data_IF_001060201883
#
_entry.id   IF_001060201883
#
_cell.length_a   1.000
_cell.length_b   1.000
_cell.length_c   1.000
_cell.angle_alpha   90.00
_cell.angle_beta   90.00
_cell.angle_gamma   90.00
#
_symmetry.space_group_name_H-M   'P 1'
#
loop_
_entity.id
_entity.type
_entity.pdbx_description
1 polymer ?
#
# COMPACT_ATOMS: atom_id res chain seq x y z
N UNK A 1 -24.91 -3.28 -24.64
CA UNK A 1 -24.47 -1.64 -24.21
C UNK A 1 -25.45 -0.66 -24.93
N UNK A 2 -26.29 -0.44 -23.79
CA UNK A 2 -27.12 0.69 -23.94
C UNK A 2 -27.94 1.43 -22.91
N UNK A 3 -27.01 1.92 -21.98
CA UNK A 3 -27.27 2.89 -20.43
C UNK A 3 -26.18 3.56 -20.21
N UNK A 4 -25.50 4.05 -20.75
CA UNK A 4 -24.54 5.54 -20.83
C UNK A 4 -24.74 6.84 -21.94
N UNK A 5 -25.72 7.20 -22.02
CA UNK A 5 -25.81 8.25 -22.52
C UNK A 5 -26.33 9.67 -22.35
N UNK A 6 -27.65 9.00 -21.23
CA UNK A 6 -28.61 10.00 -20.75
C UNK A 6 -27.99 11.10 -19.39
N UNK A 7 -27.32 11.03 -18.78
CA UNK A 7 -26.71 11.47 -17.82
C UNK A 7 -25.45 12.68 -18.21
N UNK A 8 -25.42 13.54 -18.95
CA UNK A 8 -24.42 15.04 -19.58
C UNK A 8 -24.74 16.00 -19.52
N UNK A 9 -26.33 16.29 -20.14
CA UNK A 9 -27.11 17.10 -20.13
C UNK A 9 -27.69 17.81 -19.24
N UNK A 10 -27.82 17.49 -17.80
CA UNK A 10 -28.14 18.35 -16.68
C UNK A 10 -27.94 18.93 -16.24
N UNK A 11 -26.56 19.03 -16.40
CA UNK A 11 -25.42 20.00 -15.53
C UNK A 11 -25.01 21.27 -16.35
N UNK A 12 -25.32 21.01 -17.48
CA UNK A 12 -24.90 22.39 -18.40
C UNK A 12 -25.76 23.29 -17.63
N UNK A 13 -26.98 23.76 -17.40
CA UNK A 13 -27.81 24.58 -17.93
C UNK A 13 -28.06 25.74 -16.42
N UNK A 14 -27.28 25.06 -15.36
CA UNK A 14 -27.09 26.08 -14.47
C UNK A 14 -25.97 27.42 -14.27
N UNK A 15 -24.94 27.58 -15.10
CA UNK A 15 -24.00 28.21 -14.86
C UNK A 15 -24.25 29.83 -15.67
N UNK A 16 -25.08 29.86 -16.60
CA UNK A 16 -25.15 30.86 -17.39
C UNK A 16 -25.93 32.22 -17.33
N UNK A 17 -26.29 32.17 -16.26
CA UNK A 17 -26.87 33.44 -15.68
C UNK A 17 -27.10 34.10 -14.26
N UNK A 18 -25.63 34.33 -14.22
CA UNK A 18 -25.04 35.31 -13.63
C UNK A 18 -23.88 36.02 -14.04
N UNK A 19 -23.28 36.98 -14.93
CA UNK A 19 -22.25 37.01 -15.33
C UNK A 19 -22.43 38.81 -16.60
N UNK A 20 -23.57 39.41 -16.17
CA UNK A 20 -23.78 40.78 -16.66
C UNK A 20 -24.28 41.48 -15.60
N UNK A 21 -24.20 42.68 -15.87
CA UNK A 21 -24.53 43.56 -14.84
C UNK A 21 -24.00 44.11 -13.23
N UNK A 22 -22.79 44.58 -12.67
CA UNK A 22 -22.49 44.93 -11.83
C UNK A 22 -21.22 45.98 -12.84
N UNK A 23 -21.03 46.85 -13.82
CA UNK A 23 -20.26 47.93 -13.72
C UNK A 23 -20.88 49.36 -14.00
N UNK A 24 -20.31 49.95 -13.22
CA UNK A 24 -21.30 51.25 -12.92
C UNK A 24 -20.84 52.83 -11.56
N UNK A 25 -19.59 52.70 -11.61
CA UNK A 25 -19.23 54.11 -11.08
C UNK A 25 -18.82 53.94 -10.11
N UNK A 26 -17.86 55.16 -9.67
CA UNK A 26 -17.39 56.40 -8.23
C UNK A 26 -16.28 55.37 -7.31
N UNK A 27 -15.00 56.36 -7.47
CA UNK A 27 -14.54 57.44 -7.49
C UNK A 27 -13.65 57.39 -6.65
N UNK A 28 -12.02 58.16 -7.16
CA UNK A 28 -11.34 59.16 -6.91
C UNK A 28 -11.13 59.49 -5.12
N UNK A 29 -10.13 59.26 -4.45
CA UNK A 29 -8.81 60.02 -3.95
C UNK A 29 -8.90 59.38 -2.33
N UNK A 30 -7.47 59.36 -1.99
CA UNK A 30 -6.83 58.54 -0.46
C UNK A 30 -5.55 57.93 -1.05
N UNK A 31 -4.89 58.61 -1.46
CA UNK A 31 -3.51 58.66 -0.96
C UNK A 31 -2.74 58.84 0.56
N UNK A 32 -2.53 58.15 1.33
CA UNK A 32 -1.99 58.50 2.35
C UNK A 32 -2.33 57.33 3.59
N UNK A 33 -1.85 56.26 3.82
CA UNK A 33 -1.72 55.35 4.60
C UNK A 33 -0.64 54.51 5.04
N UNK A 34 0.86 54.55 5.23
CA UNK A 34 1.18 53.41 5.63
C UNK A 34 1.54 52.08 4.75
N UNK A 35 2.80 52.24 4.18
CA UNK A 35 3.96 51.05 3.61
C UNK A 35 3.59 49.69 4.51
N UNK A 36 3.51 49.03 4.39
CA UNK A 36 3.56 48.15 5.34
C UNK A 36 3.27 46.67 4.05
N UNK A 37 3.89 47.02 2.94
CA UNK A 37 3.73 46.05 2.15
C UNK A 37 5.07 44.63 2.19
N UNK A 38 5.53 44.45 3.46
CA UNK A 38 6.49 43.35 3.82
C UNK A 38 6.10 42.67 4.65
N UNK A 39 4.73 42.07 5.21
CA UNK A 39 4.73 40.96 5.47
C UNK A 39 3.83 40.08 4.73
N UNK A 40 4.85 38.97 4.29
CA UNK A 40 4.49 37.81 3.65
C UNK A 40 3.35 37.24 4.25
N UNK A 41 2.19 36.54 3.85
CA UNK A 41 0.95 35.88 4.73
C UNK A 41 1.50 34.43 4.82
N UNK A 42 0.70 33.91 5.91
CA UNK A 42 1.65 32.70 6.41
C UNK A 42 0.94 31.65 5.48
N UNK A 43 1.49 30.68 4.89
CA UNK A 43 0.99 29.62 3.65
C UNK A 43 -0.06 28.63 3.54
N UNK A 44 -1.39 28.95 4.51
CA UNK A 44 -1.98 28.54 4.60
C UNK A 44 -2.68 27.51 3.20
N UNK A 45 -2.67 27.86 2.20
CA UNK A 45 -2.70 26.59 0.87
C UNK A 45 -2.21 25.77 1.08
N UNK A 46 -0.78 25.77 0.95
CA UNK A 46 0.65 25.04 1.02
C UNK A 46 0.12 24.35 2.39
N UNK A 47 0.10 24.41 3.34
CA UNK A 47 -0.24 23.99 4.69
C UNK A 47 -1.34 22.71 4.49
N UNK A 48 -2.69 23.17 4.07
CA UNK A 48 -3.45 22.28 3.57
C UNK A 48 -3.44 21.01 2.54
N UNK A 49 -2.71 21.70 1.15
CA UNK A 49 -2.21 20.75 0.12
C UNK A 49 -0.96 19.89 0.70
N UNK A 50 -0.53 19.86 1.68
CA UNK A 50 0.64 19.28 2.27
C UNK A 50 -0.09 17.94 3.12
N UNK A 51 -1.12 18.63 4.06
CA UNK A 51 -2.22 18.02 4.82
C UNK A 51 -2.63 16.35 4.23
N UNK A 52 -3.03 17.23 3.17
CA UNK A 52 -4.19 16.44 2.25
C UNK A 52 -3.56 15.47 1.65
N UNK A 53 -2.29 15.57 1.03
CA UNK A 53 -1.50 15.02 0.51
C UNK A 53 -1.09 13.33 1.03
N UNK A 54 -0.42 14.11 2.45
CA UNK A 54 -0.07 13.07 3.61
C UNK A 54 -1.25 12.19 3.73
N UNK A 55 -2.61 12.65 4.47
CA UNK A 55 -3.95 11.59 4.45
C UNK A 55 -4.25 10.95 2.87
N UNK A 56 -4.15 11.47 2.15
CA UNK A 56 -4.33 10.28 1.11
C UNK A 56 -2.85 9.22 0.33
N UNK A 57 -2.10 9.47 1.34
CA UNK A 57 -0.94 8.86 1.12
C UNK A 57 -1.04 7.62 1.91
N UNK A 58 -1.31 7.79 3.22
CA UNK A 58 -2.07 7.24 4.54
C UNK A 58 -3.72 6.69 4.30
N UNK A 59 -3.83 7.11 3.53
CA UNK A 59 -5.58 6.80 2.93
C UNK A 59 -5.48 5.11 2.12
N UNK A 60 -4.09 4.92 1.20
CA UNK A 60 -3.63 3.63 0.09
C UNK A 60 -2.71 2.78 1.63
N UNK A 61 -2.34 2.93 2.57
CA UNK A 61 -1.36 2.41 3.32
C UNK A 61 -0.22 2.73 3.23
N UNK A 62 0.86 4.15 2.54
CA UNK A 62 1.72 4.09 3.14
C UNK A 62 2.27 4.09 4.12
N UNK A 63 1.74 3.92 5.39
CA UNK A 63 2.70 3.94 6.21
C UNK A 63 2.60 2.33 6.61
N UNK A 64 2.33 1.11 6.16
CA UNK A 64 2.55 0.42 6.18
C UNK A 64 3.16 -0.29 5.11
N UNK A 65 3.04 0.16 3.76
CA UNK A 65 3.87 -0.28 2.76
C UNK A 65 5.29 0.30 2.61
N UNK A 66 4.78 1.66 2.56
CA UNK A 66 6.13 2.51 2.62
C UNK A 66 6.78 3.45 3.37
N UNK A 67 6.78 2.73 4.94
CA UNK A 67 6.66 2.91 5.78
C UNK A 67 7.78 4.48 6.32
N UNK A 68 9.24 4.18 5.95
CA UNK A 68 10.12 5.09 5.82
C UNK A 68 9.68 6.04 5.27
N UNK A 69 9.23 5.87 3.89
CA UNK A 69 9.74 6.79 2.34
C UNK A 69 8.34 8.02 3.18
N UNK A 70 7.07 7.52 3.89
CA UNK A 70 5.91 8.24 4.43
C UNK A 70 6.80 9.24 5.54
N UNK A 71 7.30 8.25 6.37
CA UNK A 71 7.94 9.09 7.91
C UNK A 71 8.32 10.48 7.26
N UNK A 72 9.41 9.96 5.89
CA UNK A 72 10.09 11.58 5.69
C UNK A 72 9.53 12.41 4.84
N UNK A 73 7.81 12.61 4.79
CA UNK A 73 6.82 13.13 3.84
C UNK A 73 6.66 14.18 5.18
N UNK A 74 6.25 12.95 6.34
CA UNK A 74 5.61 13.85 7.64
C UNK A 74 6.62 14.22 8.47
N UNK A 75 7.86 14.04 8.62
CA UNK A 75 9.24 14.77 8.78
C UNK A 75 9.43 16.40 8.00
N UNK A 76 9.32 16.04 6.69
CA UNK A 76 9.90 16.73 6.18
C UNK A 76 8.42 18.48 6.46
N UNK A 77 7.24 18.00 6.66
CA UNK A 77 5.99 18.90 6.89
C UNK A 77 6.29 19.50 8.04
N UNK A 78 6.67 18.66 9.02
CA UNK A 78 7.00 19.07 10.62
C UNK A 78 8.39 19.96 10.51
N UNK A 79 9.28 19.95 9.72
CA UNK A 79 10.17 20.98 9.71
C UNK A 79 9.61 22.17 9.39
N UNK A 80 8.69 22.35 8.27
CA UNK A 80 8.19 23.23 7.54
C UNK A 80 6.98 24.21 8.52
N UNK A 81 6.24 23.54 9.04
CA UNK A 81 5.72 23.66 10.88
C UNK A 81 6.12 24.46 11.48
N UNK A 82 7.64 23.78 12.17
CA UNK A 82 8.40 24.47 13.07
C UNK A 82 9.18 25.92 12.16
N UNK A 83 9.89 26.04 10.93
CA UNK A 83 9.90 27.21 10.18
C UNK A 83 8.96 28.30 10.00
N UNK A 84 7.53 27.39 9.73
CA UNK A 84 6.24 28.74 10.11
C UNK A 84 6.52 29.72 11.90
N UNK A 85 6.48 28.30 12.93
CA UNK A 85 6.66 29.15 13.78
C UNK A 85 7.84 30.46 14.62
N UNK A 86 9.28 29.54 13.99
CA UNK A 86 10.16 30.44 14.16
C UNK A 86 10.30 31.91 13.36
N UNK A 87 9.36 32.11 12.43
CA UNK A 87 8.73 33.64 11.75
C UNK A 87 7.65 33.86 12.45
N UNK A 88 7.18 32.91 12.55
CA UNK A 88 5.87 34.18 13.74
C UNK A 88 6.20 34.81 15.15
N UNK A 89 7.63 34.47 15.25
CA UNK A 89 8.31 35.46 16.01
C UNK A 89 8.75 36.49 16.16
N UNK A 90 9.16 36.77 14.98
CA UNK A 90 9.82 38.00 14.30
C UNK A 90 8.93 38.88 13.88
N UNK A 91 9.51 40.10 13.60
CA UNK A 91 8.88 41.61 13.51
C UNK A 91 8.53 41.42 11.47
N UNK A 92 9.84 40.63 10.87
CA UNK A 92 9.70 40.87 9.53
C UNK A 92 9.32 39.54 9.10
N UNK A 93 8.35 39.27 9.00
CA UNK A 93 7.81 37.38 8.75
C UNK A 93 8.68 36.96 7.17
N UNK A 94 8.79 35.91 7.15
CA UNK A 94 9.45 35.78 6.22
C UNK A 94 9.35 33.94 5.73
N UNK A 95 7.88 33.45 5.07
CA UNK A 95 7.93 32.39 4.95
C UNK A 95 7.96 31.19 3.78
N UNK A 96 9.02 31.68 3.37
CA UNK A 96 9.38 31.53 1.56
C UNK A 96 10.03 30.02 1.68
N UNK A 97 11.04 30.15 2.86
CA UNK A 97 11.65 28.32 3.32
C UNK A 97 10.53 27.58 3.77
N UNK A 98 9.41 27.77 4.26
CA UNK A 98 8.46 26.85 5.19
C UNK A 98 7.72 26.19 4.01
N UNK A 99 6.70 27.33 3.34
CA UNK A 99 6.46 27.44 1.83
C UNK A 99 7.04 26.12 0.93
N UNK A 100 8.67 26.45 0.49
CA UNK A 100 9.46 25.38 0.07
C UNK A 100 9.37 24.08 0.41
N UNK A 101 9.33 23.80 1.54
CA UNK A 101 8.73 22.78 2.32
C UNK A 101 7.98 21.84 2.31
N UNK A 102 6.71 22.40 2.56
CA UNK A 102 5.38 22.30 2.62
C UNK A 102 5.14 22.01 0.66
N UNK A 103 5.58 22.43 -0.44
CA UNK A 103 5.80 21.77 -1.91
C UNK A 103 6.50 20.50 -2.10
N UNK A 104 7.77 20.96 -1.34
CA UNK A 104 8.08 19.36 -1.15
C UNK A 104 7.67 18.51 -0.11
N UNK A 105 6.93 18.06 0.40
CA UNK A 105 6.34 17.28 1.33
C UNK A 105 4.97 16.70 0.60
N UNK A 106 4.53 18.13 -0.23
CA UNK A 106 3.18 17.64 -0.68
C UNK A 106 3.58 16.64 -1.59
N UNK A 107 4.50 17.14 -2.38
CA UNK A 107 5.68 16.56 -3.85
C UNK A 107 5.76 14.93 -3.51
N UNK A 108 6.55 14.58 -2.03
CA UNK A 108 6.79 13.43 -1.62
C UNK A 108 5.47 12.63 -1.18
N UNK A 109 4.70 13.23 -0.99
CA UNK A 109 3.31 12.47 -0.43
C UNK A 109 2.40 11.66 -1.58
N UNK A 110 2.08 12.61 -3.04
CA UNK A 110 1.99 11.99 -4.34
C UNK A 110 2.46 11.29 -4.64
N UNK A 111 3.75 11.45 -4.38
CA UNK A 111 4.72 10.12 -5.57
C UNK A 111 4.73 9.11 -4.24
N UNK A 112 4.67 8.84 -3.22
CA UNK A 112 4.84 7.97 -2.01
C UNK A 112 3.06 7.30 -2.21
N UNK A 113 1.91 8.19 -2.61
CA UNK A 113 0.69 7.28 -3.03
C UNK A 113 0.57 6.49 -4.36
N UNK A 114 1.40 7.05 -5.34
CA UNK A 114 1.58 6.40 -6.27
C UNK A 114 2.24 5.12 -6.03
N UNK A 115 3.40 5.20 -6.07
CA UNK A 115 4.61 3.60 -5.56
C UNK A 115 3.66 3.00 -4.43
N UNK A 116 2.72 3.32 -3.46
CA UNK A 116 2.20 2.92 -2.88
C UNK A 116 1.26 1.60 -3.25
N UNK A 117 0.54 2.26 -4.17
CA UNK A 117 -0.82 1.50 -4.79
C UNK A 117 0.23 0.75 -5.85
N UNK A 118 0.99 1.07 -6.52
CA UNK A 118 2.29 -0.21 -7.21
C UNK A 118 2.87 -1.23 -6.52
N UNK A 119 2.82 -1.02 -5.26
CA UNK A 119 3.17 -1.92 -4.04
C UNK A 119 2.43 -2.81 -4.05
N UNK A 120 1.43 -2.44 -3.59
CA UNK A 120 0.30 -3.28 -3.49
C UNK A 120 -0.56 -4.63 -4.57
N UNK A 121 -0.47 -4.12 -5.88
CA UNK A 121 -0.59 -4.72 -6.66
C UNK A 121 0.78 -5.74 -7.21
N UNK A 122 1.99 -5.52 -6.69
CA UNK A 122 3.29 -6.04 -6.64
C UNK A 122 3.05 -7.17 -5.71
N UNK A 123 2.77 -6.89 -4.85
CA UNK A 123 2.38 -7.87 -3.45
C UNK A 123 1.23 -8.74 -3.89
N UNK A 124 0.12 -8.42 -4.50
CA UNK A 124 -1.11 -9.28 -4.98
C UNK A 124 -0.27 -10.83 -5.95
N UNK A 125 0.00 -10.11 -6.76
CA UNK A 125 0.80 -10.53 -7.88
C UNK A 125 2.05 -11.60 -7.36
N UNK A 126 2.85 -11.30 -6.50
CA UNK A 126 3.74 -12.19 -5.90
C UNK A 126 2.94 -13.17 -4.57
N UNK A 127 1.63 -12.59 -3.68
CA UNK A 127 0.91 -14.12 -3.26
C UNK A 127 0.28 -14.60 -4.19
N UNK A 128 -0.41 -14.40 -5.31
CA UNK A 128 -0.81 -15.39 -6.35
C UNK A 128 -0.14 -16.06 -6.91
N UNK A 129 1.53 -15.70 -7.31
CA UNK A 129 2.30 -16.65 -7.47
C UNK A 129 2.96 -17.93 -6.54
N UNK A 130 3.25 -17.40 -5.29
CA UNK A 130 3.72 -18.05 -4.65
C UNK A 130 2.28 -19.36 -4.10
N UNK A 131 1.15 -18.63 -4.01
CA UNK A 131 -0.03 -19.54 -3.48
C UNK A 131 0.03 -21.14 -5.13
N UNK A 132 0.17 -20.16 -6.24
CA UNK A 132 -0.08 -21.41 -6.90
C UNK A 132 0.68 -22.45 -6.93
N UNK A 133 2.69 -22.27 -6.53
CA UNK A 133 3.32 -23.00 -6.18
C UNK A 133 3.36 -23.81 -5.14
N UNK A 134 2.89 -23.07 -3.91
CA UNK A 134 2.70 -23.71 -2.89
C UNK A 134 1.67 -24.94 -3.36
N UNK A 135 0.33 -24.33 -3.83
CA UNK A 135 -0.32 -25.59 -4.24
C UNK A 135 -0.04 -27.06 -4.82
N UNK A 136 0.98 -26.69 -6.33
CA UNK A 136 1.39 -27.18 -6.97
C UNK A 136 2.72 -28.39 -5.99
N UNK A 137 2.74 -27.83 -5.35
CA UNK A 137 4.00 -28.42 -4.30
C UNK A 137 3.10 -29.69 -3.34
N UNK A 138 1.89 -29.17 -2.39
CA UNK A 138 1.33 -29.83 -1.78
C UNK A 138 0.37 -30.95 -2.52
N UNK A 139 0.28 -30.73 -3.79
CA UNK A 139 -0.54 -31.42 -4.85
C UNK A 139 0.48 -32.87 -5.23
N UNK A 140 1.95 -32.44 -5.48
CA UNK A 140 3.08 -33.20 -5.79
C UNK A 140 2.83 -34.36 -4.24
N UNK A 141 3.01 -33.29 -3.28
CA UNK A 141 3.83 -34.30 -1.86
C UNK A 141 2.23 -35.17 -1.60
N UNK A 142 1.25 -34.76 -2.03
CA UNK A 142 0.04 -35.91 -1.52
C UNK A 142 -0.10 -37.09 -2.45
N UNK A 143 0.59 -36.66 -4.14
CA UNK A 143 1.17 -38.36 -4.78
C UNK A 143 2.35 -38.51 -4.50
N UNK A 144 3.19 -38.39 -3.51
CA UNK A 144 4.16 -39.03 -2.81
C UNK A 144 3.76 -39.52 -1.88
N UNK A 145 2.86 -38.67 -0.62
CA UNK A 145 2.64 -40.19 0.10
C UNK A 145 1.58 -41.01 0.20
N UNK A 146 1.07 -41.06 -1.38
CA UNK A 146 0.40 -42.32 -1.67
C UNK A 146 1.61 -43.44 -1.89
N UNK A 147 2.63 -42.95 -2.02
CA UNK A 147 3.98 -43.89 -2.29
C UNK A 147 4.79 -44.35 -1.56
N UNK A 148 4.74 -43.54 -0.24
CA UNK A 148 5.35 -43.76 0.85
C UNK A 148 5.21 -44.80 1.79
N UNK A 149 6.14 -45.28 1.94
CA UNK A 149 6.16 -47.01 2.80
C UNK A 149 5.71 -46.49 4.48
N UNK A 150 4.82 -47.48 4.48
CA UNK A 150 3.71 -47.91 5.57
C UNK A 150 4.52 -49.15 7.05
N UNK A 151 5.56 -49.38 6.93
CA UNK A 151 6.90 -50.14 7.37
C UNK A 151 6.52 -49.30 9.05
N UNK A 152 6.95 -50.34 10.06
CA UNK A 152 7.13 -49.92 12.01
C UNK A 152 8.15 -48.49 11.69
N UNK A 153 6.88 -47.72 12.29
CA UNK A 153 7.51 -46.38 12.73
C UNK A 153 6.97 -45.12 11.16
N UNK A 154 7.11 -45.55 10.10
CA UNK A 154 6.32 -44.78 9.28
C UNK A 154 4.99 -44.54 8.97
N UNK A 155 3.81 -45.21 9.49
CA UNK A 155 2.49 -45.23 9.46
C UNK A 155 2.37 -43.45 10.20
N UNK A 156 2.71 -43.32 11.09
CA UNK A 156 2.84 -42.24 12.31
C UNK A 156 3.46 -41.30 11.59
N UNK A 157 4.21 -40.90 10.94
CA UNK A 157 4.77 -39.98 10.28
C UNK A 157 3.91 -39.50 9.22
N UNK A 158 3.24 -40.90 8.25
CA UNK A 158 2.94 -40.61 7.11
C UNK A 158 1.12 -40.02 7.45
N UNK A 159 0.65 -39.75 8.96
CA UNK A 159 -0.81 -39.40 9.24
C UNK A 159 -0.40 -38.31 9.83
N UNK A 160 0.85 -37.89 10.06
CA UNK A 160 1.05 -36.35 10.22
C UNK A 160 1.27 -35.57 8.88
N UNK A 161 2.17 -35.85 8.26
CA UNK A 161 2.88 -35.41 6.72
C UNK A 161 1.00 -35.48 6.19
N UNK A 162 -0.26 -35.66 6.46
CA UNK A 162 -1.16 -35.74 5.39
C UNK A 162 -1.95 -34.49 6.13
N UNK A 163 -1.93 -34.55 7.67
CA UNK A 163 -2.44 -33.63 8.34
C UNK A 163 -1.84 -32.33 8.43
N UNK A 164 -0.45 -32.51 8.11
CA UNK A 164 0.15 -31.43 7.49
C UNK A 164 -0.18 -30.80 6.39
N UNK A 165 0.14 -31.19 5.63
CA UNK A 165 -0.67 -31.30 3.98
C UNK A 165 -2.09 -30.49 4.02
N UNK A 166 -3.22 -31.08 4.66
CA UNK A 166 -4.38 -30.90 4.50
C UNK A 166 -4.70 -29.23 5.74
N UNK A 167 -3.76 -29.16 6.67
CA UNK A 167 -3.77 -28.04 7.22
C UNK A 167 -3.45 -26.77 6.12
N UNK A 168 -2.28 -27.47 5.86
CA UNK A 168 -2.06 -26.00 5.52
C UNK A 168 -2.33 -25.64 3.62
N UNK A 169 -3.04 -26.85 3.12
CA UNK A 169 -4.22 -26.37 1.67
C UNK A 169 -5.08 -25.48 2.33
N UNK A 170 -5.74 -26.28 3.53
CA UNK A 170 -7.02 -25.26 4.03
C UNK A 170 -6.38 -23.59 4.59
N UNK A 171 -5.23 -23.99 4.89
CA UNK A 171 -4.91 -22.23 4.67
C UNK A 171 -4.32 -21.15 4.05
N UNK A 172 -3.85 -21.93 2.49
CA UNK A 172 -3.80 -21.26 1.53
C UNK A 172 -4.98 -20.86 0.64
N UNK A 173 -5.72 -21.88 1.01
CA UNK A 173 -7.14 -21.57 0.22
C UNK A 173 -8.21 -20.49 1.09
N UNK A 174 -7.82 -20.45 2.37
CA UNK A 174 -8.66 -19.67 2.77
C UNK A 174 -8.04 -17.81 2.66
N UNK A 175 -6.42 -18.28 3.13
CA UNK A 175 -5.91 -17.12 2.74
C UNK A 175 -5.73 -16.08 1.20
N UNK A 176 -5.79 -17.28 0.48
CA UNK A 176 -5.86 -16.93 -0.97
C UNK A 176 -7.41 -16.09 -1.31
N UNK A 177 -8.54 -16.30 -0.47
CA UNK A 177 -9.65 -15.53 -0.98
C UNK A 177 -10.27 -14.63 -0.16
N UNK A 178 -9.67 -14.52 1.08
CA UNK A 178 -9.93 -13.37 2.20
C UNK A 178 -8.95 -12.41 2.69
N UNK A 179 -7.83 -12.32 1.77
CA UNK A 179 -6.83 -11.21 2.14
C UNK A 179 -7.36 -9.90 2.14
N UNK A 180 -6.88 -8.99 2.90
CA UNK A 180 -7.51 -7.48 2.94
C UNK A 180 -6.26 -7.24 2.86
N UNK A 181 -6.14 -5.79 2.28
CA UNK A 181 -5.45 -4.58 1.82
C UNK A 181 -4.50 -4.51 2.70
N UNK A 182 -4.63 -4.30 3.91
CA UNK A 182 -3.06 -4.55 5.17
C UNK A 182 -2.76 -5.64 5.24
N UNK A 183 -2.80 -6.65 4.58
CA UNK A 183 -2.57 -7.83 5.15
C UNK A 183 -1.74 -8.59 4.41
N UNK A 184 -1.15 -8.03 3.42
CA UNK A 184 -0.70 -8.60 2.26
C UNK A 184 1.05 -9.18 2.53
N UNK A 185 1.84 -7.65 3.41
CA UNK A 185 3.23 -8.38 3.72
C UNK A 185 3.04 -9.88 4.43
N UNK A 186 2.28 -9.74 5.27
CA UNK A 186 1.77 -10.82 6.35
C UNK A 186 1.54 -12.17 5.42
N UNK A 187 0.63 -12.22 4.64
CA UNK A 187 -0.09 -13.03 3.96
C UNK A 187 1.38 -14.20 2.92
N UNK A 188 1.97 -12.94 2.45
CA UNK A 188 3.33 -12.91 1.50
C UNK A 188 4.31 -13.91 2.27
N UNK A 189 4.72 -13.43 3.54
CA UNK A 189 5.44 -14.31 4.47
C UNK A 189 5.07 -15.86 5.00
N UNK A 190 3.98 -15.48 5.26
CA UNK A 190 3.43 -17.10 5.41
C UNK A 190 2.90 -17.96 4.61
N UNK A 191 3.33 -17.34 2.80
CA UNK A 191 2.59 -18.19 1.80
C UNK A 191 4.30 -18.68 1.74
N UNK A 192 5.46 -17.28 1.69
CA UNK A 192 7.16 -18.46 2.00
C UNK A 192 7.47 -19.35 2.76
N UNK A 193 6.68 -19.05 4.23
CA UNK A 193 6.53 -20.28 4.93
C UNK A 193 6.11 -21.87 4.69
N UNK A 194 4.79 -21.51 4.25
CA UNK A 194 3.77 -22.64 3.61
C UNK A 194 4.62 -23.59 2.49
N UNK A 195 5.16 -22.84 1.21
CA UNK A 195 6.11 -23.02 0.54
C UNK A 195 7.36 -23.88 0.91
N UNK A 196 8.35 -23.41 2.03
CA UNK A 196 8.94 -24.10 2.44
C UNK A 196 8.60 -25.46 3.27
N UNK A 197 7.73 -25.05 4.14
CA UNK A 197 6.86 -26.46 4.86
C UNK A 197 6.43 -27.56 3.81
N UNK A 198 6.26 -26.84 2.26
CA UNK A 198 5.60 -28.05 1.00
C UNK A 198 7.10 -28.49 0.76
N UNK A 199 8.00 -27.74 0.35
CA UNK A 199 9.23 -28.25 -0.05
C UNK A 199 10.23 -29.60 0.65
N UNK A 200 10.14 -29.07 2.36
CA UNK A 200 10.54 -30.49 3.25
C UNK A 200 9.86 -31.19 2.87
N UNK A 201 8.41 -31.33 3.06
CA UNK A 201 7.68 -32.56 3.22
C UNK A 201 8.05 -33.40 1.45
N UNK A 202 8.15 -32.91 0.62
CA UNK A 202 8.72 -33.47 -0.62
C UNK A 202 9.54 -34.05 -0.89
N UNK A 203 10.64 -33.20 -0.09
CA UNK A 203 12.45 -33.52 0.29
C UNK A 203 12.31 -35.18 1.42
N UNK A 204 11.42 -35.13 2.32
CA UNK A 204 11.40 -36.24 2.98
C UNK A 204 10.66 -37.25 2.51
N UNK A 205 9.60 -37.17 1.68
CA UNK A 205 8.86 -37.99 1.48
C UNK A 205 9.38 -38.72 0.30
N UNK A 206 10.80 -38.41 -0.87
CA UNK A 206 11.39 -38.76 -1.42
C UNK A 206 12.74 -39.47 -1.21
N UNK A 207 12.94 -39.41 0.37
CA UNK A 207 14.34 -39.82 0.66
C UNK A 207 13.82 -41.11 1.33
N UNK A 208 12.16 -41.10 1.83
CA UNK A 208 11.91 -42.24 2.22
C UNK A 208 11.26 -43.49 1.81
N UNK A 209 10.87 -43.08 0.21
CA UNK A 209 10.47 -43.94 -1.26
C UNK A 209 11.97 -44.57 -1.46
N UNK A 210 13.10 -43.73 -1.69
CA UNK A 210 13.90 -44.03 -2.21
C UNK A 210 14.71 -44.97 -1.20
N UNK A 211 14.74 -44.75 0.40
CA UNK A 211 15.56 -45.71 1.48
C UNK A 211 14.83 -47.24 0.99
N UNK A 212 13.23 -46.70 0.74
CA UNK A 212 12.68 -48.19 0.61
C UNK A 212 12.79 -49.16 -0.91
N UNK A 213 13.14 -48.59 -2.03
CA UNK A 213 13.55 -48.81 -2.89
C UNK A 213 14.76 -49.19 -3.10
N UNK A 214 15.89 -48.46 -2.75
CA UNK A 214 17.13 -49.06 -2.78
C UNK A 214 17.59 -50.73 -1.50
N UNK A 215 16.69 -50.60 -0.75
CA UNK A 215 16.35 -51.37 0.85
C UNK A 215 15.91 -53.02 -0.12
N UNK A 216 14.83 -53.12 -1.36
CA UNK A 216 14.48 -54.04 -2.20
C UNK A 216 14.85 -54.51 -3.88
N UNK A 217 16.03 -53.69 -4.03
CA UNK A 217 16.83 -53.94 -4.87
C UNK A 217 18.15 -54.91 -4.64
N UNK A 218 18.60 -54.69 -3.43
CA UNK A 218 19.67 -55.68 -2.22
C UNK A 218 18.99 -57.17 -1.99
#
# INVERSE_FOLDING_TARGET
MFSAIMNINFIKLSFIKMKKRFLGGIAILGIALLVFTGCEKMPEAEIQQAQVAIDSAKAVGADIYMAEAFAGAQDTMKVAMEKIEEQNSKWFKKYSVAKAKLVVATTMANEIKEKTIVRKAELKAEIEATYAEVKALLEEDTQLLAKAPRGKGGAAIIEEIKTDIATTTEWIEAANTDIKDTEYLVVLDKMKAAKEKATSIKTELTEAIDKVAAAKRK
#
